data_IF_110676896309
#
_entry.id   IF_110676896309
#
_cell.length_a   1.000
_cell.length_b   1.000
_cell.length_c   1.000
_cell.angle_alpha   90.00
_cell.angle_beta   90.00
_cell.angle_gamma   90.00
#
_symmetry.space_group_name_H-M   'P 1'
#
loop_
_entity.id
_entity.type
_entity.pdbx_description
1 polymer ?
#
# COMPACT_ATOMS: atom_id res chain seq x y z
N UNK A 1 -7.33 -5.01 -3.12
CA UNK A 1 -6.58 -5.21 -3.30
C UNK A 1 -5.31 -5.17 -3.92
N UNK A 2 -3.91 -4.68 -3.38
CA UNK A 2 -2.91 -5.19 -4.37
C UNK A 2 -2.40 -6.02 -4.42
N UNK A 3 -1.74 -6.98 -5.18
CA UNK A 3 -0.74 -7.57 -4.86
C UNK A 3 0.56 -7.84 -4.62
N UNK A 4 1.05 -8.31 -3.55
CA UNK A 4 2.64 -8.26 -3.11
C UNK A 4 2.57 -7.16 -1.89
N UNK A 5 1.34 -6.43 -1.58
CA UNK A 5 0.84 -6.06 -0.03
C UNK A 5 0.98 -6.89 0.72
N UNK A 6 1.37 -6.78 1.84
CA UNK A 6 1.59 -7.64 3.43
C UNK A 6 0.08 -7.19 3.58
N UNK A 7 -0.57 -8.42 3.91
CA UNK A 7 -1.53 -8.08 4.96
C UNK A 7 -1.60 -7.17 6.51
N UNK A 8 -1.84 -6.63 7.25
CA UNK A 8 -1.87 -6.52 8.41
C UNK A 8 -1.88 -7.92 9.20
N UNK A 9 -1.18 -7.46 10.13
CA UNK A 9 -1.25 -8.42 11.02
C UNK A 9 -1.85 -8.83 12.34
N UNK A 10 -2.74 -9.57 12.59
CA UNK A 10 -3.70 -9.49 14.04
C UNK A 10 -2.68 -8.67 15.29
N UNK A 11 -3.12 -7.31 15.87
CA UNK A 11 -2.62 -6.92 17.02
C UNK A 11 -1.53 -6.03 16.57
N UNK A 12 -1.39 -5.57 15.07
CA UNK A 12 -0.47 -4.59 14.84
C UNK A 12 -1.19 -3.21 14.74
N UNK A 13 -0.24 -2.15 15.23
CA UNK A 13 -0.85 -0.88 14.59
C UNK A 13 -1.01 -0.56 13.37
N UNK A 14 -2.26 -0.08 13.34
CA UNK A 14 -2.84 -0.10 11.30
C UNK A 14 -1.87 1.00 11.02
N UNK A 15 -1.52 2.09 11.68
CA UNK A 15 -1.18 3.02 11.56
C UNK A 15 0.59 2.82 11.08
N UNK A 16 1.25 2.07 11.67
CA UNK A 16 2.55 1.68 11.12
C UNK A 16 2.88 0.76 10.21
N UNK A 17 1.19 -0.21 9.93
CA UNK A 17 1.19 -1.10 8.86
C UNK A 17 1.07 -0.02 7.56
N UNK A 18 0.58 0.84 7.83
CA UNK A 18 0.08 1.94 6.34
C UNK A 18 1.04 2.35 6.10
N UNK A 19 2.31 2.73 6.60
CA UNK A 19 3.43 3.74 6.68
C UNK A 19 4.54 2.94 6.11
N UNK A 20 4.97 1.45 6.14
CA UNK A 20 5.82 0.60 5.81
C UNK A 20 5.11 0.52 4.35
N UNK A 21 3.90 -0.30 4.41
CA UNK A 21 3.57 -0.60 2.70
C UNK A 21 3.41 0.22 1.65
N UNK A 22 3.05 1.49 2.07
CA UNK A 22 2.56 2.50 0.88
C UNK A 22 4.36 3.71 1.33
N UNK A 23 5.42 3.05 1.36
CA UNK A 23 6.67 3.95 1.37
C UNK A 23 7.26 3.46 -0.12
N UNK A 24 8.26 4.49 -0.49
CA UNK A 24 8.24 4.55 -1.71
C UNK A 24 9.43 3.31 -2.25
N UNK A 25 10.16 3.09 -1.50
CA UNK A 25 10.70 1.75 -1.47
C UNK A 25 9.38 0.65 -1.87
N UNK A 26 8.89 1.05 -1.22
CA UNK A 26 7.49 -0.74 -1.23
C UNK A 26 6.78 -0.52 -3.02
N UNK A 27 6.64 0.86 -3.36
CA UNK A 27 6.31 1.35 -4.72
C UNK A 27 7.61 0.91 -5.70
N UNK A 28 8.66 1.11 -5.29
CA UNK A 28 9.63 0.64 -6.45
C UNK A 28 9.70 -1.01 -6.20
N UNK A 29 9.65 -1.47 -5.64
CA UNK A 29 9.56 -2.81 -5.25
C UNK A 29 8.48 -3.33 -5.95
N UNK A 30 7.37 -3.05 -5.85
CA UNK A 30 6.22 -3.44 -6.56
C UNK A 30 6.08 -2.90 -8.06
N UNK A 31 6.76 -2.05 -7.82
CA UNK A 31 6.64 -1.34 -9.47
C UNK A 31 5.05 -0.49 -9.63
N UNK A 32 4.72 -0.30 -8.83
CA UNK A 32 3.57 0.02 -8.37
C UNK A 32 3.62 1.95 -8.04
N UNK A 33 2.59 2.68 -8.60
CA UNK A 33 2.67 4.63 -8.06
C UNK A 33 0.86 4.28 -7.40
N UNK A 34 0.91 4.34 -5.84
CA UNK A 34 -0.15 4.18 -5.59
C UNK A 34 -1.26 5.86 -5.43
N UNK A 35 -0.65 6.45 -5.71
CA UNK A 35 -1.35 7.31 -6.32
C UNK A 35 -1.77 7.68 -7.24
N UNK A 36 -1.40 7.39 -8.67
CA UNK A 36 -1.92 6.71 -9.95
C UNK A 36 -2.84 5.78 -9.31
N UNK A 37 -2.71 4.63 -8.73
CA UNK A 37 -3.70 3.43 -8.79
C UNK A 37 -4.84 4.44 -7.44
N UNK A 38 -5.06 5.00 -6.66
CA UNK A 38 -5.96 6.17 -6.27
C UNK A 38 -6.53 6.40 -7.31
N UNK A 39 -6.43 7.06 -7.60
CA UNK A 39 -6.58 8.04 -8.79
C UNK A 39 -7.82 7.20 -10.16
N UNK A 40 -7.42 6.03 -9.74
CA UNK A 40 -8.03 5.25 -11.50
C UNK A 40 -9.16 4.04 -10.74
N UNK A 41 -9.08 4.33 -9.42
CA UNK A 41 -10.07 3.80 -8.90
C UNK A 41 -11.66 3.97 -8.20
N UNK A 42 -12.69 2.98 -7.96
CA UNK A 42 -13.73 3.85 -8.10
C UNK A 42 -14.26 4.58 -7.30
N UNK A 43 -13.33 5.22 -6.24
CA UNK A 43 -13.15 6.43 -5.59
C UNK A 43 -13.12 7.52 -5.88
N UNK A 44 -12.96 8.02 -7.17
CA UNK A 44 -12.52 8.89 -7.79
C UNK A 44 -13.12 9.21 -9.05
#
# INVERSE_FOLDING_TARGET
>A
AINGVTKIRERYNPATWMLEVTSKAQEEILGVDFAKIYKNSDLF
#
